data_IF_686346996115
#
_entry.id   IF_686346996115
#
_cell.length_a   1.000
_cell.length_b   1.000
_cell.length_c   1.000
_cell.angle_alpha   90.00
_cell.angle_beta   90.00
_cell.angle_gamma   90.00
#
_symmetry.space_group_name_H-M   'P 1'
#
loop_
_entity.id
_entity.type
_entity.pdbx_description
1 polymer ?
#
# COMPACT_ATOMS: atom_id res chain seq x y z
N UNK A 1 42.91 34.20 -9.44
CA UNK A 1 41.02 33.78 -9.36
C UNK A 1 41.27 33.10 -8.46
N UNK A 2 39.88 33.08 -7.56
CA UNK A 2 39.59 32.43 -6.37
C UNK A 2 38.70 30.92 -6.73
N UNK A 3 39.22 30.15 -6.50
CA UNK A 3 38.93 29.05 -6.89
C UNK A 3 37.20 29.03 -6.42
N UNK A 4 36.68 28.66 -7.15
CA UNK A 4 34.79 28.42 -7.23
C UNK A 4 34.75 26.92 -6.07
N UNK A 5 33.70 27.10 -5.58
CA UNK A 5 32.89 25.83 -4.70
C UNK A 5 33.16 24.51 -5.39
N UNK A 6 33.21 24.23 -6.89
CA UNK A 6 33.37 23.39 -7.75
C UNK A 6 34.68 22.64 -7.54
N UNK A 7 35.61 23.81 -7.97
CA UNK A 7 36.92 23.07 -8.01
C UNK A 7 37.08 22.51 -5.99
N UNK A 8 36.80 23.32 -5.41
CA UNK A 8 36.94 22.88 -3.95
C UNK A 8 36.61 21.59 -3.50
N UNK A 9 35.30 21.11 -4.27
CA UNK A 9 34.72 19.93 -3.69
C UNK A 9 35.24 18.80 -5.16
N UNK A 10 35.79 18.82 -5.59
CA UNK A 10 36.62 18.45 -6.80
C UNK A 10 37.81 18.03 -6.14
N UNK A 11 38.96 18.65 -5.12
CA UNK A 11 40.20 18.36 -4.98
C UNK A 11 39.79 18.00 -3.74
N UNK A 12 38.59 18.40 -3.14
CA UNK A 12 38.57 17.82 -1.73
C UNK A 12 38.08 15.85 -2.00
N UNK A 13 37.16 15.41 -2.98
CA UNK A 13 36.85 14.67 -3.45
C UNK A 13 38.40 13.72 -3.96
N UNK A 14 39.18 14.31 -4.71
CA UNK A 14 40.55 13.81 -5.57
C UNK A 14 41.44 13.88 -4.17
N UNK A 15 41.32 14.22 -3.24
CA UNK A 15 42.22 14.03 -2.12
C UNK A 15 42.46 12.86 -0.82
N UNK A 16 40.60 12.00 -1.04
CA UNK A 16 39.83 11.62 -0.53
C UNK A 16 39.87 10.03 -1.27
N UNK A 17 40.51 10.22 -2.62
CA UNK A 17 40.04 8.34 -3.24
C UNK A 17 39.00 8.65 -4.21
N UNK A 18 38.16 9.12 -4.02
CA UNK A 18 36.51 8.95 -4.27
C UNK A 18 36.45 8.75 -5.95
N UNK A 19 36.03 8.05 -6.36
CA UNK A 19 35.68 8.26 -7.66
C UNK A 19 34.15 8.93 -8.35
N UNK A 20 33.75 10.21 -8.80
CA UNK A 20 32.66 10.96 -9.38
C UNK A 20 31.78 9.29 -9.58
N UNK A 21 31.69 8.10 -9.93
CA UNK A 21 31.01 7.08 -10.02
C UNK A 21 30.44 6.57 -9.01
N UNK A 22 31.34 6.42 -8.00
CA UNK A 22 30.69 6.17 -6.37
C UNK A 22 29.81 7.33 -6.29
N UNK A 23 29.94 8.55 -6.07
CA UNK A 23 29.04 9.34 -5.79
C UNK A 23 27.85 9.35 -6.48
N UNK A 24 28.01 9.19 -7.49
CA UNK A 24 26.61 9.03 -8.47
C UNK A 24 25.73 7.67 -8.16
N UNK A 25 26.68 6.93 -8.06
CA UNK A 25 25.50 5.80 -7.27
C UNK A 25 25.05 5.65 -5.92
N UNK A 26 25.94 6.07 -5.07
CA UNK A 26 25.05 6.68 -3.61
C UNK A 26 23.94 7.66 -3.74
N UNK A 27 24.22 8.77 -3.84
CA UNK A 27 23.52 10.06 -3.88
C UNK A 27 22.23 9.84 -4.99
N UNK A 28 22.52 8.92 -6.13
CA UNK A 28 21.26 8.78 -7.11
C UNK A 28 21.91 10.41 -8.23
N UNK A 29 22.50 11.58 -7.78
CA UNK A 29 22.85 12.44 -8.86
C UNK A 29 23.66 11.78 -10.05
N UNK A 30 23.45 12.39 -11.27
CA UNK A 30 23.65 11.85 -12.87
C UNK A 30 25.14 12.53 -12.71
N UNK A 31 25.96 11.59 -12.82
CA UNK A 31 27.47 11.78 -13.33
C UNK A 31 27.31 13.31 -13.91
N UNK A 32 26.37 13.51 -14.88
CA UNK A 32 26.46 14.98 -16.13
C UNK A 32 26.23 15.96 -14.76
N UNK A 33 25.55 15.94 -13.90
CA UNK A 33 25.52 17.02 -12.88
C UNK A 33 26.61 16.92 -12.03
N UNK A 34 26.85 15.67 -11.74
CA UNK A 34 28.19 16.19 -10.28
C UNK A 34 29.50 16.50 -11.46
N UNK A 35 29.65 16.61 -12.74
CA UNK A 35 31.02 17.22 -13.46
C UNK A 35 30.00 19.08 -13.54
N UNK A 36 29.13 18.72 -13.99
CA UNK A 36 28.80 20.25 -13.91
C UNK A 36 28.88 20.80 -12.68
N UNK A 37 28.55 20.67 -11.58
CA UNK A 37 29.16 20.96 -10.11
C UNK A 37 30.83 21.27 -9.98
N UNK A 38 31.66 20.13 -9.98
CA UNK A 38 33.10 20.54 -10.56
C UNK A 38 33.52 21.83 -11.39
N UNK A 39 32.49 21.65 -12.60
CA UNK A 39 33.09 22.47 -13.48
C UNK A 39 32.35 24.06 -12.98
N UNK A 40 31.71 24.16 -11.67
CA UNK A 40 30.75 25.19 -12.25
C UNK A 40 29.85 25.75 -12.70
N UNK A 41 29.59 24.81 -13.44
CA UNK A 41 28.49 24.89 -14.63
C UNK A 41 27.09 24.98 -14.73
N UNK A 42 26.68 25.46 -13.65
CA UNK A 42 25.20 25.53 -12.66
C UNK A 42 24.51 25.64 -13.63
N UNK A 43 24.72 25.88 -15.24
CA UNK A 43 23.39 25.74 -15.95
C UNK A 43 22.92 24.57 -16.56
N UNK A 44 23.86 23.46 -16.34
CA UNK A 44 23.90 21.55 -16.69
C UNK A 44 23.11 21.64 -15.46
N UNK A 45 22.61 21.99 -14.82
CA UNK A 45 21.62 21.30 -13.52
C UNK A 45 20.43 21.60 -14.03
N UNK A 46 19.56 20.76 -13.07
CA UNK A 46 17.87 20.96 -13.27
C UNK A 46 17.51 22.83 -12.42
N UNK A 47 18.01 22.93 -11.76
CA UNK A 47 17.91 24.34 -11.20
C UNK A 47 17.25 24.57 -10.11
N UNK A 48 16.63 25.98 -9.68
CA UNK A 48 15.96 26.23 -8.87
C UNK A 48 16.91 25.25 -7.48
N UNK A 49 15.86 24.73 -6.88
CA UNK A 49 15.97 23.74 -5.35
C UNK A 49 17.19 22.95 -5.48
N UNK A 50 17.09 21.91 -6.64
CA UNK A 50 17.98 21.07 -6.49
C UNK A 50 19.44 21.11 -7.34
N UNK A 51 19.82 22.35 -7.54
CA UNK A 51 21.08 22.99 -7.49
C UNK A 51 21.81 22.92 -5.86
N UNK A 52 20.97 23.49 -5.19
CA UNK A 52 21.02 23.20 -3.78
C UNK A 52 21.29 21.92 -2.91
N UNK A 53 20.40 21.14 -3.34
CA UNK A 53 19.97 19.83 -2.90
C UNK A 53 21.67 18.76 -3.19
N UNK A 54 21.77 18.97 -4.57
CA UNK A 54 22.99 18.67 -5.23
C UNK A 54 24.30 18.57 -5.00
N UNK A 55 24.75 19.97 -4.46
CA UNK A 55 26.06 20.30 -4.15
C UNK A 55 25.61 19.96 -2.36
N UNK A 56 24.93 19.66 -1.53
CA UNK A 56 24.38 19.31 -0.54
C UNK A 56 24.81 17.74 0.07
N UNK A 57 24.05 17.33 -1.00
CA UNK A 57 24.54 15.84 -0.87
C UNK A 57 26.16 15.24 -1.40
N UNK A 58 26.50 15.93 -2.57
CA UNK A 58 27.85 15.84 -2.83
C UNK A 58 28.61 16.23 -1.69
N UNK A 59 28.94 17.24 -0.94
CA UNK A 59 29.49 17.98 0.02
C UNK A 59 29.26 16.87 1.06
N UNK A 60 28.20 16.15 1.72
CA UNK A 60 27.73 15.37 2.20
C UNK A 60 28.73 14.43 2.28
N UNK A 61 28.35 13.58 0.96
CA UNK A 61 29.19 12.00 0.55
C UNK A 61 30.59 12.18 0.61
N UNK A 62 31.25 13.21 0.31
CA UNK A 62 33.22 13.43 0.82
C UNK A 62 32.83 13.88 1.77
N UNK A 63 31.96 14.25 2.83
CA UNK A 63 32.52 14.71 4.15
C UNK A 63 32.78 15.83 3.91
N UNK A 64 32.68 17.13 3.49
CA UNK A 64 32.99 18.43 3.27
C UNK A 64 32.25 19.05 4.19
N UNK A 65 32.20 20.25 4.62
CA UNK A 65 30.95 20.96 5.24
C UNK A 65 30.05 21.39 4.50
N UNK A 66 28.85 20.97 4.50
CA UNK A 66 27.40 21.39 3.90
C UNK A 66 27.27 22.72 4.15
N UNK A 67 27.47 23.38 4.60
CA UNK A 67 27.11 24.65 5.01
C UNK A 67 27.92 25.77 4.02
N UNK A 68 29.17 25.46 4.34
CA UNK A 68 29.97 26.02 3.72
C UNK A 68 29.95 26.01 2.06
N UNK A 69 29.54 24.40 2.01
CA UNK A 69 29.56 24.60 0.39
C UNK A 69 28.23 24.88 -0.38
N UNK A 70 27.41 25.29 0.26
CA UNK A 70 25.57 26.43 0.06
C UNK A 70 26.20 27.54 0.09
N UNK A 71 26.59 28.63 0.94
CA UNK A 71 27.13 29.38 1.14
C UNK A 71 28.18 29.81 0.56
N UNK A 72 28.92 29.37 -0.55
CA UNK A 72 29.62 29.56 -1.61
C UNK A 72 29.18 29.70 -2.75
N UNK A 73 28.49 28.43 -3.10
CA UNK A 73 27.23 28.60 -4.17
C UNK A 73 26.70 29.60 -3.99
N UNK A 74 25.90 29.92 -3.04
CA UNK A 74 24.94 31.17 -2.63
C UNK A 74 25.77 32.40 -3.17
N UNK A 75 26.73 32.48 -2.76
CA UNK A 75 27.83 33.85 -3.41
C UNK A 75 28.02 33.81 -4.86
N UNK A 76 28.28 32.85 -5.68
CA UNK A 76 28.74 32.86 -6.72
C UNK A 76 27.56 33.28 -7.57
N UNK A 77 26.23 32.53 -6.97
CA UNK A 77 25.09 33.47 -7.91
C UNK A 77 25.14 34.26 -7.83
N UNK A 78 24.86 35.19 -6.33
CA UNK A 78 24.54 36.67 -6.14
C UNK A 78 25.74 37.29 -7.46
N UNK A 79 27.08 36.94 -7.40
CA UNK A 79 27.73 37.49 -8.82
C UNK A 79 27.96 37.55 -9.75
N UNK A 80 27.28 36.43 -10.37
CA UNK A 80 26.64 35.99 -11.52
C UNK A 80 25.37 37.11 -12.14
N UNK A 81 25.07 37.79 -10.82
CA UNK A 81 23.83 38.51 -11.03
C UNK A 81 22.67 37.26 -11.22
N UNK A 82 22.41 35.94 -10.80
CA UNK A 82 21.51 35.57 -11.47
C UNK A 82 20.87 35.04 -10.01
N UNK A 83 19.63 35.58 -9.88
CA UNK A 83 18.83 35.74 -8.68
C UNK A 83 17.75 34.18 -8.59
N UNK A 84 18.64 33.41 -7.66
CA UNK A 84 17.45 32.30 -6.88
C UNK A 84 16.20 32.19 -7.04
N UNK A 85 15.35 33.53 -7.49
CA UNK A 85 14.21 33.41 -8.01
C UNK A 85 13.35 32.92 -9.33
N UNK A 86 14.22 32.72 -10.37
CA UNK A 86 13.76 32.46 -11.41
C UNK A 86 13.24 31.01 -12.19
N UNK A 87 13.50 30.37 -11.02
CA UNK A 87 13.00 28.83 -11.24
C UNK A 87 11.87 28.66 -10.34
N UNK A 88 11.15 28.90 -10.06
CA UNK A 88 9.90 28.77 -9.26
C UNK A 88 8.70 27.98 -10.21
N UNK A 89 9.35 27.13 -10.97
CA UNK A 89 8.30 26.69 -12.02
C UNK A 89 7.20 25.60 -11.30
N UNK A 90 6.36 26.27 -10.67
CA UNK A 90 5.05 25.97 -9.81
C UNK A 90 5.43 25.23 -8.18
N UNK A 91 4.93 25.67 -7.32
CA UNK A 91 4.30 25.47 -6.04
C UNK A 91 3.57 24.36 -5.74
N UNK A 92 4.15 23.16 -6.02
CA UNK A 92 3.61 22.15 -5.74
C UNK A 92 4.20 22.43 -4.17
N UNK A 93 3.73 23.13 -2.94
CA UNK A 93 4.00 22.83 -1.69
C UNK A 93 3.37 21.63 -0.86
N UNK A 94 4.26 20.38 -1.50
CA UNK A 94 4.22 19.76 -0.95
C UNK A 94 4.78 19.70 0.76
N UNK A 95 3.74 19.63 1.56
CA UNK A 95 4.31 19.81 2.83
C UNK A 95 5.73 18.24 2.81
N UNK A 96 6.90 18.67 2.65
CA UNK A 96 8.18 17.27 2.66
C UNK A 96 7.83 17.40 4.46
N UNK A 97 7.65 16.60 5.36
CA UNK A 97 7.94 16.18 6.62
C UNK A 97 9.52 16.16 6.30
N UNK A 98 10.12 16.49 6.22
CA UNK A 98 11.93 16.96 6.81
C UNK A 98 11.67 16.77 8.45
N UNK A 99 11.85 15.65 8.46
CA UNK A 99 12.29 15.22 10.45
C UNK A 99 14.11 16.24 10.27
N UNK A 100 14.39 16.70 11.10
CA UNK A 100 15.12 17.85 10.59
C UNK A 100 15.52 19.11 11.62
N UNK A 101 14.17 18.98 12.29
CA UNK A 101 14.58 20.17 13.88
C UNK A 101 14.70 19.63 14.90
N UNK A 102 15.57 19.88 15.83
CA UNK A 102 15.51 19.61 17.55
C UNK A 102 13.89 19.79 17.71
N UNK A 103 13.43 18.38 17.62
CA UNK A 103 11.85 18.99 18.37
C UNK A 103 11.74 18.56 19.75
N UNK A 104 11.86 19.76 20.13
CA UNK A 104 11.27 19.41 21.78
C UNK A 104 9.28 19.13 21.93
N UNK A 105 9.02 18.47 20.91
CA UNK A 105 8.23 18.13 21.34
C UNK A 105 7.47 17.19 22.54
N UNK A 106 7.09 17.18 23.64
CA UNK A 106 7.07 16.84 24.69
C UNK A 106 7.23 15.36 24.77
N UNK A 107 8.02 14.53 25.49
CA UNK A 107 7.93 12.86 25.32
C UNK A 107 6.90 12.51 26.25
N UNK A 108 6.17 13.37 26.96
CA UNK A 108 4.43 13.33 27.73
C UNK A 108 3.91 13.16 26.43
N UNK A 109 3.50 13.60 25.35
CA UNK A 109 2.57 12.95 24.61
C UNK A 109 2.88 12.17 24.01
N UNK A 110 4.16 11.47 23.71
CA UNK A 110 4.25 10.10 22.74
C UNK A 110 4.31 9.30 23.77
N UNK A 111 4.35 9.06 25.36
CA UNK A 111 4.28 8.40 26.45
C UNK A 111 2.60 8.31 26.59
N UNK A 112 2.08 9.30 27.00
CA UNK A 112 0.71 9.23 26.74
C UNK A 112 -0.20 8.41 25.51
N UNK A 113 -0.05 8.36 24.40
CA UNK A 113 -0.45 8.08 23.27
C UNK A 113 -0.27 6.34 23.33
N UNK A 114 1.40 6.17 23.78
CA UNK A 114 1.70 4.62 23.66
C UNK A 114 1.35 4.02 25.19
N UNK A 115 0.67 4.92 26.27
CA UNK A 115 -0.05 4.16 27.28
C UNK A 115 -1.50 4.04 27.07
N UNK A 116 -2.08 4.49 25.87
CA UNK A 116 -3.48 5.22 25.62
C UNK A 116 -3.59 3.23 24.56
N UNK A 117 -2.82 3.19 23.85
CA UNK A 117 -2.28 1.99 22.89
C UNK A 117 -2.44 0.96 23.86
N UNK A 118 -1.81 0.82 25.00
CA UNK A 118 -1.34 -0.65 25.61
C UNK A 118 -2.65 -0.87 26.95
N UNK A 119 -3.58 0.26 26.86
CA UNK A 119 -4.63 0.07 27.77
C UNK A 119 -6.05 -0.57 26.68
N UNK A 120 -6.02 -0.05 25.51
CA UNK A 120 -7.17 -0.45 24.80
C UNK A 120 -6.76 -1.90 24.20
N UNK A 121 -5.19 -2.07 24.05
CA UNK A 121 -5.07 -3.93 23.52
C UNK A 121 -5.05 -4.71 25.01
N UNK A 122 -4.66 -4.28 25.71
CA UNK A 122 -4.88 -5.13 27.27
C UNK A 122 -6.62 -5.40 27.31
N UNK A 123 -7.46 -4.06 27.33
CA UNK A 123 -8.64 -4.28 27.42
C UNK A 123 -9.34 -5.13 26.29
N UNK A 124 -8.45 -4.99 25.27
CA UNK A 124 -9.53 -6.26 23.82
C UNK A 124 -9.06 -7.67 24.29
N UNK A 125 -7.71 -7.86 24.95
CA UNK A 125 -7.47 -9.22 25.67
C UNK A 125 -8.53 -9.47 26.34
N UNK A 126 -8.25 -8.80 27.49
CA UNK A 126 -9.19 -9.19 28.61
C UNK A 126 -10.55 -8.77 27.98
N UNK A 127 -11.50 -8.82 27.42
CA UNK A 127 -12.64 -8.95 27.01
C UNK A 127 -13.14 -9.74 25.98
N UNK A 128 -11.92 -9.81 25.27
CA UNK A 128 -12.09 -11.33 24.72
C UNK A 128 -12.06 -12.63 25.37
N UNK A 129 -10.48 -12.81 26.52
CA UNK A 129 -10.97 -13.86 26.93
C UNK A 129 -12.01 -14.08 27.73
N UNK A 130 -12.44 -12.92 28.11
CA UNK A 130 -13.50 -13.08 29.53
C UNK A 130 -15.26 -13.38 28.34
N UNK A 131 -15.06 -12.85 27.04
CA UNK A 131 -15.96 -13.48 26.33
C UNK A 131 -15.65 -15.22 26.07
N UNK A 132 -14.97 -15.45 25.44
CA UNK A 132 -14.25 -17.16 25.50
C UNK A 132 -14.74 -17.74 26.59
N UNK A 133 -14.46 -17.57 27.70
CA UNK A 133 -14.70 -18.11 28.95
C UNK A 133 -15.79 -18.29 29.21
N UNK A 134 -17.35 -17.22 28.52
CA UNK A 134 -18.80 -17.19 28.31
C UNK A 134 -19.23 -18.37 27.74
N UNK A 135 -18.71 -18.01 26.25
CA UNK A 135 -18.47 -18.97 25.27
C UNK A 135 -18.58 -20.51 25.06
N UNK A 136 -18.10 -21.18 26.16
CA UNK A 136 -17.82 -21.97 26.73
C UNK A 136 -19.46 -23.21 27.30
N UNK A 137 -19.84 -21.64 28.24
CA UNK A 137 -20.98 -21.94 29.48
C UNK A 137 -22.68 -22.21 28.43
N UNK A 138 -22.58 -21.59 27.50
CA UNK A 138 -23.59 -21.46 26.30
C UNK A 138 -23.90 -22.34 25.06
N UNK A 139 -23.75 -23.82 25.30
CA UNK A 139 -24.00 -24.83 24.25
C UNK A 139 -24.23 -25.99 25.22
N UNK A 140 -25.39 -25.75 26.30
CA UNK A 140 -26.23 -26.76 26.81
C UNK A 140 -27.21 -26.10 27.67
N UNK A 141 -27.84 -25.33 27.21
CA UNK A 141 -29.03 -24.67 27.76
C UNK A 141 -30.17 -24.03 26.79
N UNK A 142 -30.87 -24.17 25.58
CA UNK A 142 -32.25 -23.91 25.62
C UNK A 142 -32.71 -24.57 24.31
N UNK A 143 -34.04 -25.39 24.94
CA UNK A 143 -34.40 -26.67 24.20
C UNK A 143 -35.44 -27.26 25.02
N UNK A 144 -35.97 -26.98 25.83
CA UNK A 144 -37.34 -27.31 26.64
C UNK A 144 -38.34 -26.73 26.30
N UNK A 145 -39.32 -27.86 25.92
CA UNK A 145 -40.69 -28.11 25.97
C UNK A 145 -41.29 -27.82 25.16
N UNK A 146 -42.07 -28.97 24.69
CA UNK A 146 -43.55 -29.53 24.35
C UNK A 146 -43.57 -30.97 24.27
N UNK A 147 -44.11 -31.47 24.80
CA UNK A 147 -45.11 -32.95 24.71
C UNK A 147 -45.06 -33.86 23.36
N UNK A 148 -44.82 -35.16 24.07
CA UNK A 148 -44.51 -36.53 23.39
C UNK A 148 -46.68 -36.64 23.05
N UNK A 149 -46.95 -37.91 22.04
CA UNK A 149 -46.90 -38.18 20.79
C UNK A 149 -48.59 -39.04 20.38
N UNK A 150 -49.17 -39.04 19.94
CA UNK A 150 -49.12 -40.03 19.02
C UNK A 150 -49.06 -39.76 17.45
N UNK A 151 -48.09 -40.46 16.74
CA UNK A 151 -48.56 -41.01 15.22
C UNK A 151 -48.39 -42.41 14.55
N UNK A 152 -48.39 -43.14 15.28
CA UNK A 152 -48.29 -44.95 13.99
C UNK A 152 -49.70 -44.61 13.33
N UNK A 153 -49.05 -44.45 12.47
CA UNK A 153 -50.27 -44.83 10.80
C UNK A 153 -49.67 -45.24 9.85
N UNK A 154 -49.47 -46.52 9.68
CA UNK A 154 -49.55 -47.38 8.62
C UNK A 154 -50.25 -48.47 8.82
N UNK A 155 -51.32 -48.40 8.80
CA UNK A 155 -52.49 -49.61 8.23
C UNK A 155 -53.17 -49.09 6.48
N UNK A 156 -54.15 -49.68 6.37
CA UNK A 156 -54.12 -49.42 4.69
C UNK A 156 -55.44 -48.75 4.63
N UNK A 157 -55.31 -48.20 3.38
CA UNK A 157 -56.76 -47.81 2.90
C UNK A 157 -56.42 -48.28 1.50
N UNK A 158 -57.44 -49.33 1.18
CA UNK A 158 -57.82 -50.25 -0.11
C UNK A 158 -58.89 -49.27 -0.83
N UNK A 159 -58.41 -48.46 -1.63
CA UNK A 159 -59.24 -48.23 -3.14
C UNK A 159 -59.08 -48.51 -4.47
N UNK A 160 -59.40 -49.76 -4.38
CA UNK A 160 -60.24 -50.62 -5.70
C UNK A 160 -59.94 -49.96 -6.84
N UNK A 161 -59.05 -50.81 -7.95
CA UNK A 161 -59.06 -50.74 -9.10
C UNK A 161 -60.77 -51.18 -9.93
N UNK A 162 -60.97 -50.37 -10.29
CA UNK A 162 -61.83 -51.20 -11.77
C UNK A 162 -61.00 -51.44 -12.84
N UNK A 163 -61.05 -52.56 -13.14
CA UNK A 163 -60.80 -53.19 -14.44
C UNK A 163 -61.55 -53.05 -15.66
N UNK A 164 -61.35 -52.41 -16.71
CA UNK A 164 -62.33 -52.45 -17.36
C UNK A 164 -62.29 -54.17 -18.42
N UNK A 165 -63.53 -54.76 -18.34
CA UNK A 165 -63.63 -55.94 -19.27
C UNK A 165 -63.32 -56.10 -20.38
N UNK A 166 -62.98 -57.91 -20.43
CA UNK A 166 -61.93 -57.97 -21.60
C UNK A 166 -62.38 -58.05 -23.07
N UNK A 167 -63.86 -57.40 -22.94
CA UNK A 167 -64.34 -57.33 -24.30
C UNK A 167 -64.24 -55.74 -24.97
N UNK A 168 -63.74 -54.86 -23.94
CA UNK A 168 -63.46 -53.68 -24.53
C UNK A 168 -61.98 -53.64 -25.31
N UNK A 169 -60.88 -54.25 -24.46
CA UNK A 169 -59.79 -54.34 -24.83
C UNK A 169 -59.67 -54.85 -26.19
N UNK A 170 -60.51 -55.72 -26.81
CA UNK A 170 -60.51 -56.42 -28.06
C UNK A 170 -60.99 -55.54 -29.23
N UNK A 171 -61.66 -54.67 -28.45
CA UNK A 171 -62.40 -53.42 -30.13
C UNK A 171 -61.74 -52.45 -30.07
N UNK A 172 -60.68 -51.86 -29.43
CA UNK A 172 -59.50 -50.99 -28.89
C UNK A 172 -58.52 -51.30 -30.14
N UNK A 173 -58.14 -52.74 -30.17
CA UNK A 173 -56.84 -53.48 -31.32
C UNK A 173 -57.72 -53.74 -32.78
N UNK A 174 -58.41 -54.56 -32.70
CA UNK A 174 -58.79 -54.09 -34.23
C UNK A 174 -59.03 -53.16 -34.98
N UNK A 175 -59.39 -51.82 -34.53
CA UNK A 175 -59.37 -50.69 -35.04
C UNK A 175 -58.40 -49.82 -35.49
N UNK A 176 -57.03 -50.75 -34.68
CA UNK A 176 -55.30 -50.22 -35.38
C UNK A 176 -54.81 -50.96 -36.40
N UNK A 177 -55.16 -52.24 -36.70
CA UNK A 177 -54.60 -52.83 -37.88
C UNK A 177 -55.19 -53.03 -39.21
N UNK A 178 -56.43 -51.76 -39.23
CA UNK A 178 -57.11 -51.98 -40.82
C UNK A 178 -56.43 -50.45 -41.67
N UNK A 179 -55.85 -49.84 -41.17
CA UNK A 179 -55.20 -48.64 -41.96
C UNK A 179 -53.87 -48.31 -42.55
N UNK A 180 -52.97 -49.79 -42.68
CA UNK A 180 -51.55 -49.50 -42.89
C UNK A 180 -51.55 -50.40 -44.20
N UNK A 181 -52.24 -51.25 -44.85
CA UNK A 181 -52.00 -51.96 -45.77
C UNK A 181 -53.13 -51.72 -47.48
N UNK A 182 -52.69 -50.57 -47.76
CA UNK A 182 -53.25 -50.41 -49.17
C UNK A 182 -52.66 -49.29 -49.31
N UNK A 183 -51.12 -48.84 -49.80
CA UNK A 183 -50.39 -48.01 -50.61
C UNK A 183 -49.10 -48.42 -50.84
N UNK A 184 -49.46 -49.29 -51.90
CA UNK A 184 -47.80 -49.16 -53.39
C UNK A 184 -46.21 -49.68 -52.66
#
# INVERSE_FOLDING_TARGET
>A
MAAGIGEKLRLEREARGIALRDISEQTRISMRYLEGIEADDYRRLPGGIFNRSFIRAYAKFIGYDEQEAIEEYTRTLREQGESTDESATKTVRSVVYTDGGPHNRSPLLTLLLAAVILAILSLCVWAGLHFYQRSLGRKSATGTGQRNPPAKSRSGSSIHYSVPSAEEAVKIQRAREGEHESTV
#
